data_IF_332089440880
#
_entry.id   IF_332089440880
#
_cell.length_a   1.000
_cell.length_b   1.000
_cell.length_c   1.000
_cell.angle_alpha   90.00
_cell.angle_beta   90.00
_cell.angle_gamma   90.00
#
_symmetry.space_group_name_H-M   'P 1'
#
loop_
_entity.id
_entity.type
_entity.pdbx_description
1 polymer ?
#
# COMPACT_ATOMS: atom_id res chain seq x y z
N UNK A 1 -8.47 33.83 -1.46
CA UNK A 1 -6.66 33.34 -1.52
C UNK A 1 -6.80 31.60 -1.56
N UNK A 2 -5.42 31.51 -1.49
CA UNK A 2 -4.96 29.77 -1.00
C UNK A 2 -6.06 29.11 -0.43
N UNK A 3 -6.60 29.81 1.01
CA UNK A 3 -7.23 28.51 1.46
C UNK A 3 -8.94 28.29 0.83
N UNK A 4 -9.52 29.41 0.64
CA UNK A 4 -10.53 29.48 -0.33
C UNK A 4 -10.56 28.63 -1.41
N UNK A 5 -9.46 27.72 -2.61
CA UNK A 5 -9.15 27.53 -3.14
C UNK A 5 -9.04 25.79 -2.86
N UNK A 6 -8.30 25.48 -1.57
CA UNK A 6 -8.29 24.44 -1.19
C UNK A 6 -9.61 24.11 -0.52
N UNK A 7 -10.42 25.00 0.14
CA UNK A 7 -11.79 24.37 0.35
C UNK A 7 -12.61 24.09 -0.85
N UNK A 8 -12.69 25.12 -2.32
CA UNK A 8 -13.64 24.61 -3.29
C UNK A 8 -12.80 23.15 -3.66
N UNK A 9 -11.90 23.08 -3.78
CA UNK A 9 -11.22 21.67 -4.04
C UNK A 9 -11.51 20.39 -3.36
N UNK A 10 -11.42 20.64 -1.83
CA UNK A 10 -11.81 19.23 -1.11
C UNK A 10 -13.34 19.30 -0.94
N UNK A 11 -14.05 20.23 -0.51
CA UNK A 11 -15.23 20.14 -0.66
C UNK A 11 -15.98 19.55 -1.00
N UNK A 12 -16.32 19.06 -2.58
CA UNK A 12 -16.87 17.66 -3.46
C UNK A 12 -16.31 16.59 -2.79
N UNK A 13 -15.03 15.99 -2.24
CA UNK A 13 -15.02 15.36 -1.68
C UNK A 13 -15.12 15.33 -0.51
N UNK A 14 -15.05 15.95 0.63
CA UNK A 14 -16.03 16.19 1.82
C UNK A 14 -17.87 15.45 2.08
N UNK A 15 -17.98 16.19 1.18
CA UNK A 15 -19.45 15.81 0.77
C UNK A 15 -19.80 14.45 0.40
N UNK A 16 -18.90 13.54 -0.17
CA UNK A 16 -19.32 12.73 -0.53
C UNK A 16 -19.02 11.73 0.63
N UNK A 17 -17.99 11.60 1.62
CA UNK A 17 -18.19 10.83 2.83
C UNK A 17 -19.04 11.29 3.74
N UNK A 18 -19.48 12.55 3.79
CA UNK A 18 -20.54 13.02 5.23
C UNK A 18 -21.89 12.09 4.26
N UNK A 19 -22.18 12.36 3.17
CA UNK A 19 -23.07 11.52 2.60
C UNK A 19 -23.24 9.71 2.90
N UNK A 20 -22.13 9.51 2.45
CA UNK A 20 -22.10 8.12 3.25
C UNK A 20 -21.92 7.47 4.16
N UNK A 21 -21.95 8.72 5.31
CA UNK A 21 -21.68 8.57 6.90
C UNK A 21 -23.41 8.62 7.25
N UNK A 22 -24.04 9.98 6.57
CA UNK A 22 -25.54 9.82 6.51
C UNK A 22 -26.13 8.57 6.18
N UNK A 23 -25.94 7.69 4.72
CA UNK A 23 -26.52 6.82 4.61
C UNK A 23 -25.80 5.69 5.53
N UNK A 24 -25.09 5.48 6.19
CA UNK A 24 -24.80 4.33 6.84
C UNK A 24 -25.60 4.53 8.10
N UNK A 25 -25.91 5.69 8.68
CA UNK A 25 -26.65 5.54 9.90
C UNK A 25 -28.36 5.96 9.35
N UNK A 26 -29.01 5.48 8.42
CA UNK A 26 -30.18 5.55 8.08
C UNK A 26 -30.92 4.23 7.99
N UNK A 27 -31.57 3.22 8.29
CA UNK A 27 -32.49 2.05 7.89
C UNK A 27 -32.38 2.17 6.53
N UNK A 28 -32.60 0.97 5.80
CA UNK A 28 -32.62 0.84 4.59
C UNK A 28 -34.20 1.74 4.04
N UNK A 29 -35.09 1.50 4.52
CA UNK A 29 -36.16 1.98 4.02
C UNK A 29 -36.14 4.02 3.66
N UNK A 30 -35.32 4.03 4.52
CA UNK A 30 -34.68 5.38 4.68
C UNK A 30 -33.79 6.12 3.39
N UNK A 31 -33.20 5.20 3.16
CA UNK A 31 -32.10 5.19 1.85
C UNK A 31 -32.98 5.18 0.81
N UNK A 32 -34.09 4.13 0.51
CA UNK A 32 -34.47 4.64 -0.74
C UNK A 32 -35.52 5.44 -1.12
N UNK A 33 -36.05 6.20 0.37
CA UNK A 33 -37.35 7.76 0.52
C UNK A 33 -36.75 8.65 -0.27
N UNK A 34 -37.68 9.11 -1.24
CA UNK A 34 -37.44 10.00 -2.54
C UNK A 34 -38.52 11.24 -2.08
N UNK A 35 -38.19 12.59 -1.63
CA UNK A 35 -36.97 13.18 -1.98
C UNK A 35 -36.00 12.64 -0.48
N UNK A 36 -34.35 12.25 -0.82
CA UNK A 36 -33.55 12.18 -0.48
C UNK A 36 -33.08 13.12 1.31
N UNK A 37 -33.28 12.39 2.13
CA UNK A 37 -33.05 13.19 3.48
C UNK A 37 -31.61 13.39 3.51
N UNK A 38 -30.92 14.44 4.03
CA UNK A 38 -29.25 14.12 4.28
C UNK A 38 -28.80 13.96 6.17
N UNK A 39 -29.94 14.33 6.94
CA UNK A 39 -29.68 13.79 8.08
C UNK A 39 -30.77 12.91 8.70
N UNK A 40 -30.04 11.77 8.88
CA UNK A 40 -30.95 10.48 9.74
C UNK A 40 -31.54 10.93 10.46
N UNK A 41 -33.18 10.59 10.89
CA UNK A 41 -33.91 10.78 11.95
C UNK A 41 -35.50 9.30 11.82
N UNK A 42 -34.94 8.71 12.93
CA UNK A 42 -33.91 8.82 13.85
C UNK A 42 -32.40 8.09 12.95
N UNK A 43 -31.32 8.45 14.12
CA UNK A 43 -30.02 8.04 13.25
C UNK A 43 -30.16 6.20 14.00
N UNK A 44 -29.20 5.59 12.92
CA UNK A 44 -29.42 4.10 13.90
C UNK A 44 -27.73 3.88 13.45
N UNK A 45 -27.46 2.70 14.58
CA UNK A 45 -26.48 1.89 13.91
C UNK A 45 -26.54 0.49 13.76
N UNK A 46 -27.62 0.08 13.60
CA UNK A 46 -28.05 -1.25 12.95
C UNK A 46 -27.44 -1.66 11.56
N UNK A 47 -27.17 -1.04 10.33
CA UNK A 47 -26.31 -1.20 9.21
C UNK A 47 -24.72 -1.99 10.37
N UNK A 48 -24.32 -1.31 11.03
CA UNK A 48 -22.72 -1.74 11.65
C UNK A 48 -23.45 -2.65 12.06
N UNK A 49 -23.62 -3.14 13.27
CA UNK A 49 -23.99 -4.49 13.43
C UNK A 49 -24.52 -5.61 12.85
N UNK A 50 -25.45 -5.45 11.82
CA UNK A 50 -25.08 -6.14 10.51
C UNK A 50 -24.53 -6.50 9.82
N UNK A 51 -23.32 -5.50 9.36
CA UNK A 51 -22.40 -5.96 8.63
C UNK A 51 -20.84 -7.07 9.61
N UNK A 52 -21.30 -6.70 10.89
CA UNK A 52 -20.24 -7.31 12.17
C UNK A 52 -20.98 -8.88 12.35
N UNK A 53 -22.67 -9.05 12.00
CA UNK A 53 -23.04 -10.57 12.56
C UNK A 53 -22.87 -11.12 11.09
N UNK A 54 -23.28 -10.32 10.17
CA UNK A 54 -23.56 -11.37 8.98
C UNK A 54 -22.06 -11.42 8.06
N UNK A 55 -21.11 -10.98 8.45
CA UNK A 55 -19.65 -10.58 7.90
C UNK A 55 -18.65 -11.67 8.65
N UNK A 56 -17.64 -12.37 7.93
CA UNK A 56 -16.72 -12.32 8.55
C UNK A 56 -15.38 -11.44 9.10
N UNK A 57 -16.12 -10.01 8.97
CA UNK A 57 -14.88 -8.32 9.18
C UNK A 57 -13.87 -8.71 9.90
N UNK A 58 -13.59 -9.53 10.78
CA UNK A 58 -12.94 -9.67 11.98
C UNK A 58 -11.71 -10.81 11.21
N UNK A 59 -12.16 -11.57 10.19
CA UNK A 59 -11.15 -12.37 9.55
C UNK A 59 -10.65 -11.88 8.56
N UNK A 60 -11.29 -10.97 7.55
CA UNK A 60 -11.15 -10.30 6.26
C UNK A 60 -9.76 -9.18 7.02
N UNK A 61 -10.23 -8.02 7.96
CA UNK A 61 -9.49 -7.32 8.24
C UNK A 61 -7.96 -7.98 9.08
N UNK A 62 -8.04 -9.26 9.55
CA UNK A 62 -6.88 -9.92 9.63
C UNK A 62 -6.09 -10.03 8.83
N UNK A 63 -6.51 -10.91 7.55
CA UNK A 63 -5.82 -10.99 6.15
C UNK A 63 -5.33 -9.95 5.60
N UNK A 64 -6.30 -8.99 5.73
CA UNK A 64 -5.43 -7.42 5.44
C UNK A 64 -4.56 -7.43 5.68
N UNK A 65 -4.21 -6.95 7.26
CA UNK A 65 -3.28 -7.07 7.93
C UNK A 65 -1.60 -8.03 7.48
N UNK A 66 -2.43 -9.17 7.34
CA UNK A 66 -1.00 -10.22 7.00
C UNK A 66 -0.66 -9.86 6.12
N UNK A 67 -1.77 -9.64 5.01
CA UNK A 67 -1.06 -9.29 3.49
C UNK A 67 -0.09 -8.41 3.22
N UNK A 68 -0.98 -6.75 3.71
CA UNK A 68 -0.47 -5.92 3.71
C UNK A 68 0.98 -6.10 4.39
N UNK A 69 1.39 -6.09 5.39
CA UNK A 69 2.38 -6.62 6.63
C UNK A 69 3.41 -7.20 6.18
N UNK A 70 2.99 -8.62 5.80
CA UNK A 70 3.84 -9.34 5.23
C UNK A 70 4.51 -8.63 4.05
N UNK A 71 3.76 -8.46 2.86
CA UNK A 71 3.97 -7.63 1.75
C UNK A 71 5.15 -6.56 2.21
N UNK A 72 4.62 -5.63 2.38
CA UNK A 72 5.87 -4.44 3.43
C UNK A 72 7.24 -4.72 4.06
N UNK A 73 7.26 -5.27 5.36
CA UNK A 73 8.30 -6.17 5.54
C UNK A 73 8.96 -6.76 4.47
N UNK A 74 9.02 -8.34 3.50
CA UNK A 74 9.77 -8.46 2.34
C UNK A 74 10.24 -7.87 1.88
N UNK A 75 9.44 -6.99 1.37
CA UNK A 75 9.46 -5.55 0.08
C UNK A 75 11.04 -4.58 0.58
N UNK A 76 10.52 -4.06 2.42
CA UNK A 76 11.62 -3.74 3.23
C UNK A 76 13.08 -4.59 3.03
N UNK A 77 13.07 -5.52 3.44
CA UNK A 77 13.86 -6.54 3.72
C UNK A 77 14.67 -6.66 2.76
N UNK A 78 13.98 -6.67 1.27
CA UNK A 78 14.77 -6.76 0.01
C UNK A 78 15.12 -5.64 -0.63
N UNK A 79 14.44 -5.04 -0.45
CA UNK A 79 14.37 -3.09 -1.24
C UNK A 79 15.44 -2.47 -0.85
N UNK A 80 15.92 -2.38 0.47
CA UNK A 80 16.53 -1.35 1.25
C UNK A 80 18.12 -1.91 1.09
N UNK A 81 18.45 -3.29 1.56
CA UNK A 81 20.00 -3.55 1.09
C UNK A 81 20.14 -3.69 -0.74
N UNK A 82 19.30 -4.03 -1.23
CA UNK A 82 19.29 -3.75 -3.20
C UNK A 82 18.81 -2.04 -3.28
N UNK A 83 18.86 -1.16 -3.05
CA UNK A 83 18.85 -0.06 -2.91
C UNK A 83 19.81 0.40 -2.82
N UNK A 84 20.41 0.43 -1.45
CA UNK A 84 21.82 0.20 -1.11
C UNK A 84 22.81 -0.05 -2.09
N UNK A 85 22.89 -1.40 -2.37
CA UNK A 85 23.38 -1.74 -3.35
C UNK A 85 23.97 -0.61 -4.75
N UNK A 86 22.63 -0.91 -5.37
CA UNK A 86 22.46 0.03 -6.43
C UNK A 86 23.13 1.36 -6.54
N UNK A 87 22.94 2.01 -4.82
CA UNK A 87 23.56 3.71 -5.07
C UNK A 87 25.07 3.31 -4.77
N UNK A 88 25.38 2.78 -4.06
CA UNK A 88 27.21 2.67 -3.65
C UNK A 88 27.82 2.00 -5.17
N UNK A 89 27.07 1.39 -6.11
CA UNK A 89 27.72 0.70 -6.95
C UNK A 89 27.63 2.04 -8.33
N UNK A 90 27.06 2.68 -7.66
CA UNK A 90 26.23 3.99 -9.07
C UNK A 90 25.47 3.06 -10.59
N UNK A 91 24.65 2.15 -10.27
CA UNK A 91 24.25 1.26 -11.26
C UNK A 91 22.48 2.27 -11.77
N UNK A 92 22.78 3.41 -11.88
CA UNK A 92 21.61 4.26 -11.81
C UNK A 92 20.68 3.98 -13.03
N UNK A 93 21.28 3.12 -13.97
CA UNK A 93 20.59 2.12 -15.04
C UNK A 93 19.74 0.97 -14.87
N UNK A 94 20.11 0.64 -13.90
CA UNK A 94 19.41 -0.82 -12.74
C UNK A 94 18.03 -0.03 -12.29
N UNK A 95 17.91 1.11 -11.79
CA UNK A 95 16.87 2.16 -11.30
C UNK A 95 15.71 2.28 -12.33
N UNK A 96 16.32 3.08 -13.58
CA UNK A 96 15.43 3.23 -14.55
C UNK A 96 14.80 1.94 -14.70
N UNK A 97 15.68 0.54 -15.26
CA UNK A 97 15.23 -0.07 -15.83
C UNK A 97 13.98 -1.11 -14.74
N UNK A 98 13.89 -0.75 -13.68
CA UNK A 98 12.78 -1.18 -12.30
C UNK A 98 12.19 -0.90 -12.49
N UNK A 99 12.20 0.67 -12.88
CA UNK A 99 10.70 1.64 -12.69
C UNK A 99 10.15 1.31 -14.22
N UNK A 100 10.74 0.92 -15.23
CA UNK A 100 10.34 1.13 -16.31
C UNK A 100 9.58 -0.70 -16.61
N UNK A 101 10.14 -1.64 -15.80
CA UNK A 101 8.95 -2.50 -15.38
C UNK A 101 8.29 -2.35 -15.16
N UNK A 102 8.09 -1.66 -14.03
CA UNK A 102 6.95 -1.20 -13.36
C UNK A 102 5.56 -0.63 -14.15
N UNK A 103 5.84 0.13 -15.28
CA UNK A 103 4.83 0.75 -16.03
C UNK A 103 3.97 -0.11 -16.66
N UNK A 104 4.57 -1.53 -16.35
CA UNK A 104 3.08 -2.80 -17.08
C UNK A 104 2.45 -2.46 -16.58
N UNK A 105 1.55 -2.45 -17.03
CA UNK A 105 0.02 -2.56 -16.57
C UNK A 105 0.02 -3.69 -15.48
N UNK A 106 -0.92 -3.13 -14.43
CA UNK A 106 -0.95 -4.47 -12.84
C UNK A 106 -1.90 -5.62 -13.58
N UNK A 107 -2.92 -5.29 -14.56
CA UNK A 107 -3.33 -6.60 -15.53
C UNK A 107 -2.93 -7.35 -16.44
N UNK A 108 -2.02 -7.13 -16.60
CA UNK A 108 -0.89 -7.58 -17.33
C UNK A 108 -0.12 -8.72 -16.89
N UNK A 109 0.28 -8.67 -15.43
CA UNK A 109 0.35 -10.18 -14.47
C UNK A 109 -0.79 -10.91 -14.08
N UNK A 110 -2.10 -10.42 -14.52
CA UNK A 110 -3.01 -11.55 -13.48
C UNK A 110 -2.78 -13.10 -14.24
N UNK A 111 -3.19 -12.96 -15.56
CA UNK A 111 -3.02 -14.35 -16.17
C UNK A 111 -1.85 -15.00 -15.81
N UNK A 112 -0.58 -14.53 -15.97
CA UNK A 112 0.49 -14.91 -15.92
C UNK A 112 0.73 -15.53 -14.26
N UNK A 113 0.17 -14.48 -13.43
CA UNK A 113 0.66 -15.58 -11.80
C UNK A 113 -0.59 -16.11 -11.55
N UNK A 114 -1.50 -15.93 -12.04
CA UNK A 114 -2.51 -17.16 -12.05
C UNK A 114 -2.15 -18.30 -12.22
N UNK A 115 -1.58 -18.26 -13.74
CA UNK A 115 -1.39 -19.84 -13.94
C UNK A 115 0.06 -20.24 -12.84
N UNK A 116 0.98 -19.93 -12.70
CA UNK A 116 2.19 -19.73 -11.92
C UNK A 116 1.33 -20.42 -10.38
N UNK A 117 0.70 -19.41 -10.02
CA UNK A 117 -0.17 -19.97 -8.42
C UNK A 117 -0.88 -21.40 -8.60
N UNK A 118 -1.55 -21.14 -9.93
CA UNK A 118 -2.07 -23.16 -10.30
C UNK A 118 -1.04 -24.15 -10.01
N UNK A 119 -0.16 -23.72 -10.79
CA UNK A 119 1.08 -24.79 -10.85
C UNK A 119 1.80 -24.78 -9.65
N UNK A 120 1.94 -23.87 -8.71
CA UNK A 120 2.46 -24.07 -7.39
C UNK A 120 1.67 -24.59 -6.15
N UNK A 121 0.30 -24.89 -6.44
CA UNK A 121 -1.09 -24.83 -5.33
C UNK A 121 -1.27 -23.54 -4.71
N UNK A 122 -0.98 -22.74 -5.01
CA UNK A 122 -1.20 -21.28 -4.15
C UNK A 122 -2.04 -20.89 -4.24
N UNK A 123 -3.09 -21.14 -5.53
CA UNK A 123 -4.19 -20.25 -5.51
C UNK A 123 -5.38 -20.26 -3.98
N UNK A 124 -5.70 -18.94 -3.94
CA UNK A 124 -6.51 -19.03 -2.72
C UNK A 124 -6.66 -19.15 -1.64
N UNK A 125 -4.82 -18.48 -1.61
CA UNK A 125 -4.16 -18.55 -0.19
C UNK A 125 -3.78 -16.64 -0.11
N UNK A 126 -3.18 -16.62 1.46
CA UNK A 126 -3.02 -15.63 1.20
C UNK A 126 -1.22 -15.57 1.20
N UNK A 127 -0.22 -16.70 0.86
CA UNK A 127 0.99 -16.09 0.94
C UNK A 127 0.73 -15.84 -1.04
N UNK A 128 -0.44 -16.33 -2.09
CA UNK A 128 -0.28 -15.50 -3.40
C UNK A 128 -0.22 -14.52 -3.31
N UNK A 129 -1.63 -13.83 -2.50
CA UNK A 129 -1.78 -12.31 -2.32
C UNK A 129 -0.70 -11.60 -2.16
N UNK A 130 0.35 -11.95 -1.05
CA UNK A 130 1.48 -11.70 -0.51
C UNK A 130 2.91 -11.63 -1.77
N UNK A 131 2.70 -12.60 -2.05
CA UNK A 131 3.76 -12.48 -3.76
C UNK A 131 2.98 -11.64 -4.64
N UNK A 132 1.88 -11.10 -4.92
CA UNK A 132 1.30 -10.67 -6.26
C UNK A 132 1.78 -9.07 -5.95
N UNK A 133 1.80 -8.64 -4.22
CA UNK A 133 1.37 -7.24 -3.63
C UNK A 133 3.63 -6.78 -3.81
N UNK A 134 4.03 -8.01 -3.98
CA UNK A 134 6.06 -7.93 -3.65
C UNK A 134 5.71 -7.61 -5.09
N UNK A 135 5.49 -8.04 -6.22
CA UNK A 135 5.69 -7.58 -7.51
C UNK A 135 5.71 -5.93 -7.40
N UNK A 136 4.72 -5.21 -6.95
CA UNK A 136 4.27 -3.85 -7.17
C UNK A 136 5.51 -3.37 -5.93
N UNK A 137 5.55 -3.63 -4.84
CA UNK A 137 6.07 -3.09 -3.95
C UNK A 137 7.49 -3.11 -3.58
N UNK A 138 8.35 -4.31 -3.79
CA UNK A 138 9.67 -4.43 -4.07
C UNK A 138 10.10 -3.51 -5.46
N UNK A 139 9.69 -2.94 -6.54
CA UNK A 139 10.31 -2.16 -7.35
C UNK A 139 10.72 -0.60 -6.95
N UNK A 140 9.33 -0.50 -6.00
CA UNK A 140 8.97 1.52 -5.50
C UNK A 140 9.95 0.84 -3.80
N UNK A 141 9.98 0.42 -3.64
CA UNK A 141 11.05 0.58 -2.29
C UNK A 141 12.70 0.56 -2.44
N UNK A 142 13.12 -0.15 -3.34
CA UNK A 142 14.23 -0.76 -4.36
C UNK A 142 14.78 0.74 -4.78
N UNK A 143 14.09 1.32 -5.36
CA UNK A 143 13.82 2.97 -6.14
C UNK A 143 14.07 4.38 -5.26
N UNK A 144 12.62 4.14 -4.18
CA UNK A 144 12.86 5.03 -3.20
C UNK A 144 14.56 5.09 -2.41
N UNK A 145 14.78 4.21 -2.13
CA UNK A 145 15.83 3.62 -1.28
C UNK A 145 17.10 3.85 -1.82
N UNK A 146 17.09 3.76 -3.21
CA UNK A 146 18.40 3.78 -4.39
C UNK A 146 18.60 5.67 -3.76
N UNK A 147 17.41 6.58 -4.11
CA UNK A 147 17.22 7.28 -4.32
C UNK A 147 17.72 8.10 -3.08
N UNK A 148 17.35 7.48 -1.53
CA UNK A 148 17.86 7.92 -0.20
C UNK A 148 19.24 8.19 -0.36
N UNK A 149 19.54 6.59 -0.75
CA UNK A 149 21.28 6.48 -0.19
C UNK A 149 22.29 7.28 -1.38
N UNK A 150 21.69 8.00 -2.72
CA UNK A 150 22.76 9.35 -3.33
C UNK A 150 22.73 10.44 -2.66
N UNK A 151 21.85 10.36 -1.88
CA UNK A 151 21.58 11.77 -1.24
C UNK A 151 22.62 11.62 -0.04
N UNK A 152 23.11 10.26 0.74
CA UNK A 152 23.55 10.42 2.34
C UNK A 152 25.65 10.07 1.38
N UNK A 153 26.22 11.02 2.38
CA UNK A 153 27.59 11.45 2.00
C UNK A 153 28.34 9.75 2.30
N UNK A 154 29.32 9.82 1.39
CA UNK A 154 29.51 8.24 1.76
C UNK A 154 30.53 7.93 2.69
N UNK A 155 31.03 9.56 2.95
CA UNK A 155 32.15 9.68 4.01
C UNK A 155 32.15 8.93 6.00
N UNK A 156 30.08 9.03 5.72
CA UNK A 156 29.84 8.60 7.21
C UNK A 156 29.80 7.15 6.56
N UNK A 157 30.00 5.89 5.64
CA UNK A 157 30.42 5.07 5.75
C UNK A 157 31.87 5.13 6.45
N UNK A 158 33.08 5.59 5.52
CA UNK A 158 34.16 5.06 5.48
C UNK A 158 34.97 5.94 6.87
N UNK A 159 33.87 6.75 7.87
CA UNK A 159 34.10 6.91 9.00
C UNK A 159 33.96 5.69 9.80
N UNK A 160 32.90 5.16 9.74
CA UNK A 160 32.37 3.49 10.40
C UNK A 160 33.21 2.38 10.17
N UNK A 161 33.40 2.78 8.79
CA UNK A 161 34.91 1.57 8.40
C UNK A 161 36.05 1.69 9.25
N UNK A 162 36.77 3.22 9.38
CA UNK A 162 37.77 3.50 9.92
C UNK A 162 37.39 3.25 11.40
N UNK A 163 36.53 3.40 12.18
CA UNK A 163 36.50 3.08 13.59
C UNK A 163 36.27 1.51 13.74
N UNK A 164 36.45 0.93 12.97
CA UNK A 164 36.55 -0.59 13.32
C UNK A 164 35.76 -1.50 12.60
N UNK A 165 34.13 -0.72 11.89
CA UNK A 165 32.82 -1.48 11.99
C UNK A 165 33.20 -1.89 10.35
N UNK A 166 32.30 -3.30 10.48
CA UNK A 166 31.85 -3.68 9.36
C UNK A 166 31.27 -3.17 8.24
N UNK A 167 31.27 -3.43 7.00
CA UNK A 167 30.43 -2.89 5.55
C UNK A 167 28.63 -3.11 6.27
N UNK A 168 28.39 -4.64 6.98
CA UNK A 168 27.24 -4.92 7.60
C UNK A 168 26.55 -3.77 8.76
N UNK A 169 27.44 -3.11 9.38
CA UNK A 169 27.41 -2.64 11.19
C UNK A 169 27.45 -1.43 10.50
N UNK A 170 28.36 -0.64 9.09
CA UNK A 170 28.47 0.36 8.55
C UNK A 170 26.68 0.78 7.86
N UNK A 171 26.17 0.14 7.55
CA UNK A 171 24.87 -0.09 6.45
C UNK A 171 23.90 0.04 8.19
N UNK A 172 24.00 -0.44 9.57
CA UNK A 172 22.76 -0.37 9.96
C UNK A 172 22.29 1.30 10.86
#
# INVERSE_FOLDING_TARGET
GFWLSVFVIVSPAILVFLWMLSLSLKTEIDNLTYPPFFIPNPPTLANFLQVFQENAIGRYFWNSIVVSGGATLIALAIGIPAGFGIARVGARRLTVLILLARMTPALSYLIPLFTVFQFLGLNNTLTALVITHLVITVPIVVYIMAGYFETLPKELEEAGLVDGGSRGSTFR
#
